data_IF_873337322957
#
_entry.id   IF_873337322957
#
_cell.length_a   1.000
_cell.length_b   1.000
_cell.length_c   1.000
_cell.angle_alpha   90.00
_cell.angle_beta   90.00
_cell.angle_gamma   90.00
#
_symmetry.space_group_name_H-M   'P 1'
#
loop_
_entity.id
_entity.type
_entity.pdbx_description
1 polymer ?
#
# COMPACT_ATOMS: atom_id res chain seq x y z
N UNK A 1 -16.20 -28.88 41.92
CA UNK A 1 -17.71 -28.89 41.12
C UNK A 1 -17.52 -28.04 40.05
N UNK A 2 -17.26 -28.52 38.80
CA UNK A 2 -16.98 -27.80 37.63
C UNK A 2 -18.32 -28.00 36.86
N UNK A 3 -18.70 -26.10 36.29
CA UNK A 3 -19.93 -26.18 35.89
C UNK A 3 -19.53 -26.78 33.90
N UNK A 4 -20.37 -27.87 33.82
CA UNK A 4 -20.70 -28.17 31.99
C UNK A 4 -21.55 -27.66 31.29
N UNK A 5 -21.03 -26.55 30.80
CA UNK A 5 -22.39 -25.55 30.05
C UNK A 5 -22.05 -24.88 29.12
N UNK A 6 -20.90 -25.38 28.64
CA UNK A 6 -20.55 -25.06 27.05
C UNK A 6 -19.97 -24.97 25.85
N UNK A 7 -20.67 -26.69 25.54
CA UNK A 7 -20.13 -27.56 24.53
C UNK A 7 -21.86 -28.09 23.80
N UNK A 8 -22.68 -27.11 23.77
CA UNK A 8 -23.83 -27.64 23.07
C UNK A 8 -24.51 -27.12 21.95
N UNK A 9 -23.67 -26.27 21.26
CA UNK A 9 -24.51 -25.45 20.04
C UNK A 9 -23.50 -25.96 18.38
N UNK A 10 -22.87 -26.44 18.63
CA UNK A 10 -21.72 -27.01 17.31
C UNK A 10 -21.61 -28.42 16.95
N UNK A 11 -22.84 -29.31 17.73
CA UNK A 11 -22.73 -30.69 17.60
C UNK A 11 -23.55 -31.03 16.23
N UNK A 12 -24.43 -30.27 15.99
CA UNK A 12 -25.41 -30.43 15.41
C UNK A 12 -25.02 -29.90 13.91
N UNK A 13 -24.63 -29.12 13.29
CA UNK A 13 -23.65 -28.78 12.39
C UNK A 13 -22.83 -29.77 11.45
N UNK A 14 -21.65 -30.27 12.47
CA UNK A 14 -20.40 -31.07 12.21
C UNK A 14 -20.93 -32.53 12.08
N UNK A 15 -22.06 -32.80 12.96
CA UNK A 15 -22.70 -33.87 12.55
C UNK A 15 -23.53 -34.37 11.64
N UNK A 16 -24.21 -33.16 10.69
CA UNK A 16 -25.30 -33.15 9.75
C UNK A 16 -24.16 -33.27 8.63
N UNK A 17 -22.82 -32.00 8.98
CA UNK A 17 -21.94 -32.56 7.44
C UNK A 17 -21.22 -33.49 6.92
N UNK A 18 -21.10 -34.27 8.29
CA UNK A 18 -20.46 -35.60 8.58
C UNK A 18 -21.16 -36.56 8.24
N UNK A 19 -22.79 -36.90 8.50
CA UNK A 19 -23.41 -37.57 8.16
C UNK A 19 -24.01 -37.23 6.63
N UNK A 20 -23.69 -36.29 5.61
CA UNK A 20 -23.88 -36.30 4.39
C UNK A 20 -22.92 -36.47 3.85
N UNK A 21 -21.40 -37.04 4.27
CA UNK A 21 -20.30 -37.44 4.00
C UNK A 21 -19.85 -38.89 4.08
N UNK A 22 -20.18 -39.53 4.86
CA UNK A 22 -20.52 -40.69 5.48
C UNK A 22 -21.38 -41.71 5.13
N UNK A 23 -22.63 -41.63 4.27
CA UNK A 23 -23.37 -42.68 3.47
C UNK A 23 -22.89 -42.47 1.75
N UNK A 24 -22.28 -43.06 1.31
CA UNK A 24 -21.60 -43.39 0.20
C UNK A 24 -21.82 -44.70 -0.92
N UNK A 25 -22.71 -45.21 -1.05
CA UNK A 25 -23.18 -46.21 -1.46
C UNK A 25 -24.83 -45.68 -2.65
N UNK A 26 -25.48 -45.37 -2.17
CA UNK A 26 -26.84 -44.69 -3.13
C UNK A 26 -26.76 -43.77 -3.89
N UNK A 27 -25.40 -42.72 -3.86
CA UNK A 27 -25.50 -41.71 -4.71
C UNK A 27 -24.77 -41.82 -5.79
N UNK A 28 -24.36 -42.62 -5.86
CA UNK A 28 -23.16 -42.52 -7.30
C UNK A 28 -23.95 -43.23 -8.28
N UNK A 29 -25.35 -43.34 -8.37
CA UNK A 29 -26.00 -43.92 -9.42
C UNK A 29 -26.96 -42.71 -9.88
N UNK A 30 -26.55 -42.06 -9.95
CA UNK A 30 -27.21 -40.51 -10.35
C UNK A 30 -26.53 -39.07 -10.80
N UNK A 31 -25.21 -39.08 -10.43
CA UNK A 31 -24.51 -38.08 -10.96
C UNK A 31 -23.81 -38.09 -12.21
N UNK A 32 -24.78 -37.75 -13.50
CA UNK A 32 -24.31 -37.89 -14.83
C UNK A 32 -23.20 -36.75 -15.18
N UNK A 33 -22.51 -36.99 -15.54
CA UNK A 33 -20.51 -36.16 -16.04
C UNK A 33 -21.32 -34.72 -16.50
N UNK A 34 -22.99 -34.40 -17.04
CA UNK A 34 -23.39 -33.04 -17.04
C UNK A 34 -23.97 -32.49 -15.43
N UNK A 35 -24.25 -33.06 -14.93
CA UNK A 35 -24.79 -32.72 -13.44
C UNK A 35 -23.61 -32.24 -12.64
N UNK A 36 -22.78 -32.71 -12.51
CA UNK A 36 -21.54 -32.46 -11.59
C UNK A 36 -20.43 -31.46 -12.20
N UNK A 37 -20.72 -31.13 -13.41
CA UNK A 37 -20.04 -30.09 -14.04
C UNK A 37 -21.12 -28.91 -14.00
N UNK A 38 -22.22 -28.94 -13.85
CA UNK A 38 -23.44 -27.89 -13.21
C UNK A 38 -22.95 -27.30 -12.14
N UNK A 39 -22.74 -28.24 -10.97
CA UNK A 39 -22.93 -28.12 -9.52
C UNK A 39 -21.19 -27.34 -9.43
N UNK A 40 -20.09 -27.54 -9.86
CA UNK A 40 -19.07 -27.41 -10.13
C UNK A 40 -19.29 -25.90 -10.62
N UNK A 41 -19.81 -25.65 -11.68
CA UNK A 41 -19.83 -24.10 -11.98
C UNK A 41 -20.56 -23.47 -11.36
N UNK A 42 -21.92 -24.13 -10.46
CA UNK A 42 -22.50 -23.00 -9.79
C UNK A 42 -21.66 -22.57 -8.41
N UNK A 43 -20.85 -23.07 -8.18
CA UNK A 43 -20.12 -23.08 -6.70
C UNK A 43 -18.95 -22.47 -7.03
N UNK A 44 -18.51 -22.61 -8.24
CA UNK A 44 -17.47 -21.04 -8.94
C UNK A 44 -18.21 -19.95 -9.43
N UNK A 45 -19.09 -19.89 -9.45
CA UNK A 45 -19.98 -18.80 -9.60
C UNK A 45 -20.45 -17.92 -8.57
N UNK A 46 -20.52 -18.91 -7.20
CA UNK A 46 -20.61 -18.48 -6.14
C UNK A 46 -19.65 -17.59 -5.71
N UNK A 47 -18.62 -18.29 -5.63
CA UNK A 47 -17.30 -18.22 -4.84
C UNK A 47 -16.95 -16.37 -5.51
N UNK A 48 -16.95 -17.10 -6.88
CA UNK A 48 -16.27 -15.47 -8.21
C UNK A 48 -17.44 -14.15 -7.78
N UNK A 49 -18.89 -14.77 -7.42
CA UNK A 49 -19.82 -13.54 -6.66
C UNK A 49 -19.43 -13.33 -5.57
N UNK A 50 -19.46 -13.56 -4.76
CA UNK A 50 -18.88 -13.37 -3.34
C UNK A 50 -17.64 -12.62 -3.56
N UNK A 51 -16.41 -12.83 -4.33
CA UNK A 51 -15.09 -12.28 -4.23
C UNK A 51 -15.64 -11.42 -4.80
N UNK A 52 -16.13 -11.05 -5.71
CA UNK A 52 -16.75 -9.64 -6.72
C UNK A 52 -17.44 -8.70 -5.67
N UNK A 53 -18.51 -9.01 -4.90
CA UNK A 53 -19.14 -8.15 -3.94
C UNK A 53 -18.09 -8.25 -2.75
N UNK A 54 -16.82 -9.00 -1.96
CA UNK A 54 -16.46 -8.24 -1.09
C UNK A 54 -15.88 -7.32 -1.46
N UNK A 55 -15.35 -7.23 -2.71
CA UNK A 55 -13.99 -6.10 -3.21
C UNK A 55 -14.86 -5.41 -4.15
N UNK A 56 -16.40 -4.94 -3.80
CA UNK A 56 -16.78 -4.36 -4.55
C UNK A 56 -17.55 -3.29 -3.21
N UNK A 57 -17.45 -3.86 -1.71
CA UNK A 57 -17.96 -3.44 -0.69
C UNK A 57 -17.65 -1.85 -0.15
N UNK A 58 -18.18 -0.73 0.06
CA UNK A 58 -17.74 0.44 0.31
C UNK A 58 -16.29 0.15 1.37
N UNK A 59 -15.64 0.48 1.32
CA UNK A 59 -14.34 0.32 2.38
C UNK A 59 -14.78 0.53 3.94
N UNK A 60 -15.95 1.41 4.37
CA UNK A 60 -16.33 1.58 5.35
C UNK A 60 -17.57 -0.01 5.89
N UNK A 61 -18.16 -0.64 5.23
CA UNK A 61 -18.63 -1.98 5.47
C UNK A 61 -17.56 -3.02 5.47
N UNK A 62 -16.44 -2.37 4.69
CA UNK A 62 -15.21 -3.67 4.70
C UNK A 62 -14.32 -3.53 5.87
N UNK A 63 -13.97 -2.20 6.53
CA UNK A 63 -13.77 -1.58 7.90
C UNK A 63 -14.60 -2.37 8.83
N UNK A 64 -16.10 -2.55 8.72
CA UNK A 64 -16.68 -3.24 9.98
C UNK A 64 -17.06 -4.85 9.79
N UNK A 65 -16.59 -5.49 8.73
CA UNK A 65 -16.57 -6.85 8.82
C UNK A 65 -15.41 -7.37 9.40
N UNK A 66 -14.25 -6.47 9.13
CA UNK A 66 -13.11 -6.99 9.87
C UNK A 66 -12.36 -6.35 11.04
N UNK A 67 -13.21 -5.76 11.67
CA UNK A 67 -13.65 -5.30 12.90
C UNK A 67 -14.27 -6.54 13.70
N UNK A 68 -15.61 -6.98 13.49
CA UNK A 68 -15.85 -8.10 14.00
C UNK A 68 -15.40 -9.19 13.31
N UNK A 69 -14.51 -9.63 12.57
CA UNK A 69 -13.70 -10.59 12.67
C UNK A 69 -11.79 -10.54 13.68
N UNK A 70 -12.07 -9.52 14.08
CA UNK A 70 -11.34 -9.61 15.44
C UNK A 70 -9.61 -9.59 14.63
N UNK A 71 -9.20 -9.38 13.43
CA UNK A 71 -8.61 -9.16 12.80
C UNK A 71 -7.62 -7.50 12.61
N UNK A 72 -8.37 -6.34 13.59
CA UNK A 72 -8.02 -5.58 13.48
C UNK A 72 -7.28 -4.91 14.65
N UNK A 73 -6.15 -5.28 15.20
CA UNK A 73 -5.32 -4.19 15.51
C UNK A 73 -5.34 -3.30 14.79
N UNK A 74 -6.16 -2.14 14.99
CA UNK A 74 -6.44 -1.42 14.24
C UNK A 74 -4.61 -0.38 14.08
N UNK A 75 -4.27 -0.07 13.26
CA UNK A 75 -2.65 0.43 13.24
C UNK A 75 -3.48 2.06 13.84
N UNK A 76 -3.60 2.29 14.65
CA UNK A 76 -3.53 3.94 15.29
C UNK A 76 -2.18 3.93 15.28
N UNK A 77 -1.88 5.15 14.88
CA UNK A 77 -0.44 5.83 14.18
C UNK A 77 -0.59 7.41 14.96
N UNK A 78 0.45 8.31 15.04
CA UNK A 78 0.54 9.59 15.42
C UNK A 78 0.23 10.06 14.45
N UNK A 79 -0.17 11.46 14.49
CA UNK A 79 -0.79 12.46 13.95
C UNK A 79 -0.40 12.58 11.99
N UNK A 80 0.98 12.38 12.27
CA UNK A 80 1.22 12.29 11.39
C UNK A 80 2.39 10.70 10.53
N UNK A 81 1.81 10.35 9.67
CA UNK A 81 2.63 9.04 9.22
C UNK A 81 3.19 8.62 8.15
N UNK A 82 4.40 8.18 7.77
CA UNK A 82 5.46 7.76 6.48
C UNK A 82 4.62 6.47 5.79
N UNK A 83 4.96 6.45 4.84
CA UNK A 83 5.03 4.88 4.62
C UNK A 83 6.38 4.66 3.40
N UNK A 84 7.08 3.78 3.23
CA UNK A 84 8.09 3.90 2.44
C UNK A 84 7.78 1.97 2.13
N UNK A 85 7.67 1.67 0.64
CA UNK A 85 7.83 0.61 0.10
C UNK A 85 9.30 -0.44 0.38
N UNK A 86 10.22 0.19 0.29
CA UNK A 86 11.86 -0.35 0.64
C UNK A 86 12.53 0.70 0.90
N UNK A 87 13.38 0.37 1.27
CA UNK A 87 14.94 1.16 1.90
C UNK A 87 15.00 1.99 0.73
N UNK A 88 15.26 2.57 -0.67
CA UNK A 88 15.02 2.91 -1.57
C UNK A 88 14.72 4.24 -1.23
N UNK A 89 13.63 4.11 -0.56
CA UNK A 89 12.95 5.58 -0.22
C UNK A 89 13.39 6.54 0.88
N UNK A 90 14.43 5.70 1.32
CA UNK A 90 14.91 6.46 2.23
C UNK A 90 15.60 7.64 2.70
N UNK A 91 16.38 7.99 1.25
CA UNK A 91 16.71 8.91 0.96
C UNK A 91 16.05 10.36 0.61
N UNK A 92 14.64 9.89 0.13
CA UNK A 92 14.04 11.05 -0.07
C UNK A 92 13.28 11.07 1.33
N UNK A 93 13.11 10.07 2.18
CA UNK A 93 12.14 10.60 3.74
C UNK A 93 13.43 11.08 4.31
N UNK A 94 14.45 10.76 4.80
CA UNK A 94 15.10 10.85 6.03
C UNK A 94 15.72 12.32 5.88
N UNK A 95 15.69 13.41 5.21
CA UNK A 95 15.92 14.81 5.15
C UNK A 95 14.65 15.08 5.80
N UNK A 96 12.95 15.21 5.56
CA UNK A 96 11.89 15.55 6.27
C UNK A 96 12.10 15.05 7.03
N UNK A 97 12.14 13.58 7.90
CA UNK A 97 12.23 12.77 9.24
C UNK A 97 13.41 13.95 10.28
N UNK A 98 14.94 14.04 9.65
CA UNK A 98 15.50 14.68 10.20
C UNK A 98 14.83 16.36 10.73
N UNK A 99 14.20 16.92 9.45
CA UNK A 99 13.54 18.17 10.13
C UNK A 99 12.67 18.26 11.24
N UNK A 100 11.50 17.09 11.01
CA UNK A 100 10.33 17.05 11.84
C UNK A 100 11.45 16.56 13.43
N UNK A 101 12.24 15.65 13.44
CA UNK A 101 13.23 15.47 14.03
C UNK A 101 13.80 17.06 15.28
N UNK A 102 14.10 17.50 14.41
CA UNK A 102 14.62 19.09 15.02
C UNK A 102 13.87 19.55 15.86
N UNK A 103 12.17 19.58 15.05
CA UNK A 103 10.95 20.11 15.77
C UNK A 103 10.27 19.25 16.43
N UNK A 104 10.68 18.67 17.41
CA UNK A 104 10.19 17.77 18.23
C UNK A 104 8.95 17.15 17.63
N UNK A 105 8.59 16.99 16.41
CA UNK A 105 7.00 16.54 15.73
C UNK A 105 7.44 14.56 15.82
N UNK A 106 6.26 14.26 16.64
CA UNK A 106 6.20 12.99 16.83
C UNK A 106 5.40 12.07 15.41
N UNK A 107 6.02 11.30 14.96
CA UNK A 107 5.82 10.56 13.41
C UNK A 107 5.56 9.19 13.67
N UNK A 108 4.84 8.65 13.01
CA UNK A 108 5.13 7.17 12.72
C UNK A 108 5.80 6.93 11.24
N UNK A 109 7.08 5.80 11.46
CA UNK A 109 6.98 5.68 9.66
C UNK A 109 7.12 3.88 9.87
N UNK A 110 6.09 3.51 8.57
CA UNK A 110 6.04 2.63 8.77
C UNK A 110 6.99 1.89 6.84
N UNK A 111 7.18 0.71 7.12
CA UNK A 111 8.19 0.27 5.92
C UNK A 111 7.83 -0.97 5.62
N UNK A 112 7.87 -2.10 4.63
CA UNK A 112 7.73 -2.41 3.88
C UNK A 112 9.19 -3.62 3.68
N UNK A 113 10.30 -3.04 4.12
CA UNK A 113 11.75 -3.33 4.54
C UNK A 113 11.72 -3.70 5.90
N UNK A 114 12.35 -4.81 6.20
CA UNK A 114 12.95 -5.39 7.40
C UNK A 114 14.11 -5.03 7.86
N UNK A 115 14.97 -4.25 6.55
CA UNK A 115 16.48 -3.81 6.87
C UNK A 115 16.35 -2.23 6.28
N UNK A 116 15.04 -1.46 6.57
CA UNK A 116 15.24 -0.10 6.24
C UNK A 116 16.06 0.75 7.22
N UNK A 117 16.88 1.23 6.80
CA UNK A 117 17.82 2.78 7.19
C UNK A 117 17.36 3.13 8.68
N UNK A 118 15.74 3.49 8.52
CA UNK A 118 15.03 4.00 9.35
C UNK A 118 15.12 3.16 11.04
N UNK A 119 15.77 1.80 11.26
CA UNK A 119 15.43 1.11 12.18
C UNK A 119 16.96 1.70 13.06
N UNK A 120 18.05 1.69 12.64
CA UNK A 120 19.56 2.32 13.02
C UNK A 120 19.55 3.88 13.21
N UNK A 121 18.23 4.57 12.50
CA UNK A 121 18.77 6.16 12.16
C UNK A 121 18.81 6.62 13.82
N UNK A 122 18.40 6.55 14.74
CA UNK A 122 18.47 6.79 16.17
C UNK A 122 17.32 8.17 15.88
N UNK A 123 16.69 8.26 15.60
CA UNK A 123 15.46 9.32 15.43
C UNK A 123 14.76 8.98 17.00
N UNK A 124 14.41 10.15 17.37
CA UNK A 124 13.33 9.99 18.98
C UNK A 124 12.08 10.06 18.25
N UNK A 125 11.80 10.87 17.62
CA UNK A 125 10.42 11.70 17.44
C UNK A 125 9.91 10.85 16.31
N UNK A 126 10.53 9.71 15.54
CA UNK A 126 10.06 8.81 14.43
C UNK A 126 10.10 7.29 14.93
N UNK A 127 8.69 6.91 15.27
CA UNK A 127 8.77 5.42 15.71
C UNK A 127 8.37 4.57 14.05
N UNK A 128 9.62 4.06 14.25
CA UNK A 128 9.44 2.74 12.92
C UNK A 128 8.77 1.50 13.12
N UNK A 129 7.95 1.54 12.46
CA UNK A 129 7.45 -0.16 12.56
C UNK A 129 7.52 -0.83 10.92
N UNK A 130 7.65 -1.84 11.12
CA UNK A 130 7.93 -2.98 10.12
C UNK A 130 6.33 -3.28 9.95
N UNK A 131 5.77 -3.37 8.82
CA UNK A 131 3.80 -3.79 8.54
C UNK A 131 3.79 -5.05 7.79
N UNK A 132 5.11 -5.71 6.89
CA UNK A 132 4.71 -6.85 6.27
C UNK A 132 5.34 -6.40 4.74
N UNK A 133 5.37 -7.67 4.07
CA UNK A 133 5.65 -6.94 2.54
C UNK A 133 4.23 -7.26 1.45
N UNK A 134 4.19 -6.50 0.35
CA UNK A 134 3.10 -6.76 -0.38
C UNK A 134 1.94 -6.94 -0.02
N UNK A 135 1.34 -7.51 0.14
CA UNK A 135 -0.45 -7.99 0.43
C UNK A 135 -0.31 -7.65 2.04
N UNK A 136 0.06 -8.24 2.80
CA UNK A 136 0.30 -8.06 4.21
C UNK A 136 0.39 -6.39 4.46
N UNK A 137 0.92 -5.70 4.19
CA UNK A 137 1.65 -4.50 3.90
C UNK A 137 0.14 -2.86 3.79
N UNK A 138 -0.43 -4.21 2.30
CA UNK A 138 -1.80 -3.18 1.78
C UNK A 138 -3.11 -3.51 2.15
N UNK A 139 -3.10 -4.63 3.14
CA UNK A 139 -3.84 -4.58 3.74
C UNK A 139 -4.01 -4.14 4.91
N UNK A 140 -2.72 -3.73 6.02
CA UNK A 140 -2.42 -3.26 6.85
C UNK A 140 -2.69 -1.47 6.67
N UNK A 141 -2.31 -1.25 5.81
CA UNK A 141 -2.58 0.08 5.18
C UNK A 141 -4.22 0.66 5.26
N UNK A 142 -4.79 -0.38 4.68
CA UNK A 142 -5.92 -0.28 4.45
C UNK A 142 -6.94 -0.01 5.81
N UNK A 143 -6.26 -0.05 7.25
CA UNK A 143 -6.88 0.00 8.40
C UNK A 143 -6.01 0.92 8.94
N UNK A 144 -5.36 2.23 8.73
CA UNK A 144 -4.44 3.08 9.08
C UNK A 144 -5.25 3.69 9.66
N UNK A 145 -5.02 4.17 10.52
CA UNK A 145 -5.82 5.60 11.19
C UNK A 145 -4.58 6.81 12.03
N UNK A 146 -4.87 7.53 10.92
CA UNK A 146 -3.84 8.95 11.17
C UNK A 146 -4.29 9.99 10.47
N UNK A 147 -3.92 11.41 11.03
CA UNK A 147 -4.40 12.77 9.78
C UNK A 147 -3.63 12.54 8.73
N UNK A 148 -2.87 12.58 8.78
CA UNK A 148 -2.05 12.61 7.52
C UNK A 148 -0.94 11.81 7.47
N UNK A 149 -1.08 10.58 5.96
CA UNK A 149 -0.43 9.93 5.48
C UNK A 149 0.40 10.46 4.34
N UNK A 150 1.47 9.97 4.55
CA UNK A 150 2.83 10.68 3.65
C UNK A 150 3.37 9.17 3.06
N UNK A 151 3.26 9.04 1.45
CA UNK A 151 4.06 8.14 0.79
C UNK A 151 4.44 8.32 -0.54
N UNK A 152 5.32 7.36 -1.07
CA UNK A 152 6.56 7.76 -2.18
C UNK A 152 5.33 6.89 -3.15
N UNK A 153 4.59 6.22 -3.00
CA UNK A 153 4.02 5.07 -3.62
C UNK A 153 2.68 5.41 -4.69
N UNK A 154 3.23 5.51 -5.75
CA UNK A 154 1.76 6.34 -6.65
C UNK A 154 0.57 5.29 -6.91
N UNK A 155 -0.54 5.87 -7.15
CA UNK A 155 -2.19 4.96 -7.52
C UNK A 155 -2.75 4.40 -6.16
N UNK A 156 -2.52 4.97 -5.37
CA UNK A 156 -3.54 4.63 -4.22
C UNK A 156 -4.74 5.05 -4.65
N UNK A 157 -6.07 3.71 -3.97
CA UNK A 157 -7.46 3.05 -4.57
C UNK A 157 -7.18 3.19 -6.45
N UNK A 158 -6.40 2.95 -7.11
CA UNK A 158 -5.99 2.18 -8.58
C UNK A 158 -5.15 1.40 -8.42
N UNK A 159 -4.60 1.07 -7.97
CA UNK A 159 -3.47 -0.19 -7.57
C UNK A 159 -3.43 -1.26 -6.43
N UNK A 160 -2.69 -1.00 -5.97
CA UNK A 160 -3.23 -2.23 -4.98
C UNK A 160 -3.12 -1.81 -3.38
N UNK A 161 -2.44 -0.46 -3.31
CA UNK A 161 -3.20 0.34 -1.78
C UNK A 161 -4.68 0.56 -2.01
N UNK A 162 -5.30 0.81 -1.04
CA UNK A 162 -6.46 1.10 -0.89
C UNK A 162 -6.77 2.44 0.37
N UNK A 163 -7.40 3.06 0.17
CA UNK A 163 -7.79 4.49 0.71
C UNK A 163 -8.71 3.54 2.12
N UNK A 164 -7.53 3.64 3.37
CA UNK A 164 -8.36 3.81 4.55
C UNK A 164 -9.34 4.92 5.26
N UNK A 165 -10.35 4.63 5.74
CA UNK A 165 -11.74 6.04 6.02
C UNK A 165 -10.81 6.40 7.50
N UNK A 166 -9.94 6.09 7.93
CA UNK A 166 -9.22 6.08 9.48
C UNK A 166 -8.23 7.70 8.84
N UNK A 167 -8.07 7.33 7.22
CA UNK A 167 -6.91 8.63 7.03
C UNK A 167 -8.10 9.77 6.47
N UNK A 168 -7.59 11.34 7.10
CA UNK A 168 -7.51 12.35 7.04
C UNK A 168 -7.20 13.10 6.07
N UNK A 169 -5.89 12.59 5.09
CA UNK A 169 -5.35 13.49 4.69
C UNK A 169 -4.09 12.46 3.84
N UNK A 170 -4.21 12.28 2.44
CA UNK A 170 -3.11 11.75 1.71
C UNK A 170 -2.08 12.31 0.78
N UNK A 171 -0.86 12.44 1.08
CA UNK A 171 0.08 13.24 0.24
C UNK A 171 1.11 12.31 -0.06
N UNK A 172 1.04 12.69 -1.61
CA UNK A 172 2.82 11.93 -2.39
C UNK A 172 3.31 12.77 -2.36
N UNK A 173 4.48 11.95 -1.84
CA UNK A 173 5.98 13.13 -2.32
C UNK A 173 6.83 12.59 -3.16
N UNK A 174 6.79 13.23 -4.40
CA UNK A 174 7.62 12.69 -5.85
C UNK A 174 9.28 12.34 -5.31
N UNK A 175 9.54 11.33 -5.17
CA UNK A 175 10.74 10.91 -5.43
C UNK A 175 11.58 10.98 -6.39
N UNK A 176 11.45 11.41 -7.54
CA UNK A 176 12.19 11.89 -8.64
C UNK A 176 12.07 13.02 -9.07
N UNK A 177 12.95 13.68 -10.24
CA UNK A 177 12.66 14.95 -10.97
C UNK A 177 11.97 14.79 -12.56
N UNK A 178 11.96 13.61 -12.74
CA UNK A 178 11.38 13.65 -13.71
C UNK A 178 9.72 13.98 -14.17
N UNK A 179 9.57 13.79 -15.54
CA UNK A 179 8.04 14.19 -15.69
C UNK A 179 7.67 13.30 -15.07
N UNK A 180 6.10 13.68 -14.90
CA UNK A 180 4.62 12.95 -14.13
C UNK A 180 4.51 11.90 -15.24
N UNK A 181 4.50 12.34 -16.85
CA UNK A 181 3.90 11.08 -17.76
C UNK A 181 4.26 9.85 -17.77
N UNK A 182 5.98 9.51 -16.94
CA UNK A 182 5.92 8.60 -16.91
C UNK A 182 5.34 7.63 -15.56
N UNK A 183 4.72 8.52 -14.99
CA UNK A 183 4.73 7.18 -13.76
C UNK A 183 2.66 6.99 -14.46
N UNK A 184 2.00 5.90 -14.21
CA UNK A 184 1.05 5.04 -14.85
C UNK A 184 -0.06 6.08 -14.82
N UNK A 185 -0.97 5.94 -15.40
CA UNK A 185 -2.05 6.57 -15.45
C UNK A 185 -3.31 6.58 -14.14
N UNK A 186 -3.65 7.85 -13.75
CA UNK A 186 -4.57 7.81 -12.17
C UNK A 186 -3.64 7.53 -11.01
N UNK A 187 -1.85 8.16 -11.43
CA UNK A 187 -0.87 7.76 -10.27
C UNK A 187 -1.63 8.66 -9.28
N UNK A 188 -1.82 9.59 -9.07
CA UNK A 188 -2.50 11.04 -8.47
C UNK A 188 -3.52 11.25 -8.12
N UNK A 189 -4.27 10.71 -8.79
CA UNK A 189 -5.96 11.11 -8.90
C UNK A 189 -6.18 11.01 -7.71
N UNK A 190 -6.42 10.00 -6.37
CA UNK A 190 -7.19 10.29 -5.49
C UNK A 190 -5.85 10.76 -4.16
N UNK A 191 -5.22 11.29 -4.45
CA UNK A 191 -4.18 11.77 -3.46
C UNK A 191 -4.65 13.21 -3.01
N UNK A 192 -4.89 13.74 -1.75
CA UNK A 192 -5.11 14.94 -1.88
C UNK A 192 -4.76 16.73 -2.16
N UNK A 193 -3.02 15.87 -1.48
CA UNK A 193 -1.90 17.01 -2.11
C UNK A 193 -0.60 15.74 -2.65
N UNK A 194 0.12 16.71 -3.54
CA UNK A 194 1.29 16.10 -4.02
C UNK A 194 2.39 17.22 -4.08
N UNK A 195 3.59 16.82 -3.00
CA UNK A 195 4.56 17.36 -3.19
C UNK A 195 5.91 17.50 -4.36
N UNK A 196 5.49 18.20 -4.81
CA UNK A 196 6.50 17.95 -6.38
C UNK A 196 7.94 18.71 -6.01
N UNK A 197 8.59 18.05 -7.05
CA UNK A 197 10.26 18.32 -7.36
C UNK A 197 10.42 19.46 -8.00
N UNK A 198 9.43 20.07 -9.06
CA UNK A 198 9.43 21.19 -9.31
C UNK A 198 8.05 21.86 -10.26
N UNK A 199 8.57 23.28 -10.67
CA UNK A 199 7.20 23.73 -11.26
C UNK A 199 6.47 22.99 -12.50
N UNK A 200 7.68 22.50 -13.37
CA UNK A 200 7.21 21.46 -14.10
C UNK A 200 5.84 20.54 -14.00
N UNK A 201 6.57 19.76 -12.85
CA UNK A 201 5.50 18.53 -12.44
C UNK A 201 3.90 19.45 -11.89
N UNK A 202 4.08 20.45 -11.80
CA UNK A 202 2.70 21.28 -10.88
C UNK A 202 2.26 21.66 -12.12
N UNK A 203 2.90 22.08 -13.58
CA UNK A 203 2.14 22.29 -14.54
C UNK A 203 1.27 21.25 -15.54
N UNK A 204 1.93 20.13 -15.02
CA UNK A 204 1.62 19.04 -15.70
C UNK A 204 0.87 18.03 -14.80
N UNK A 205 0.38 18.43 -13.57
CA UNK A 205 -0.55 17.79 -12.13
C UNK A 205 -1.99 18.95 -12.52
N UNK A 206 -1.67 20.17 -12.88
CA UNK A 206 -2.77 20.80 -12.84
C UNK A 206 -3.36 20.43 -14.24
N UNK A 207 -2.54 20.71 -15.31
CA UNK A 207 -3.13 20.04 -16.73
C UNK A 207 -3.82 18.37 -16.68
N UNK A 208 -3.48 17.84 -16.02
CA UNK A 208 -3.81 16.37 -16.02
C UNK A 208 -5.41 17.01 -15.20
N UNK A 209 -5.56 17.58 -13.99
CA UNK A 209 -6.64 17.89 -13.27
C UNK A 209 -7.67 18.48 -13.89
N UNK A 210 -7.46 19.30 -15.40
CA UNK A 210 -8.09 19.79 -15.55
C UNK A 210 -8.83 18.80 -17.07
N UNK A 211 -7.80 18.07 -17.49
CA UNK A 211 -8.05 17.11 -18.83
C UNK A 211 -9.40 15.86 -17.96
N UNK A 212 -8.93 15.37 -16.99
CA UNK A 212 -9.40 14.62 -15.91
C UNK A 212 -10.87 14.91 -15.28
N UNK A 213 -11.03 16.32 -15.40
CA UNK A 213 -11.88 16.71 -14.52
C UNK A 213 -12.24 16.43 -12.51
N UNK A 214 -10.90 16.06 -12.58
CA UNK A 214 -10.91 15.54 -11.07
C UNK A 214 -10.31 16.84 -9.57
N UNK A 215 -10.63 16.41 -8.77
CA UNK A 215 -10.41 17.56 -7.29
C UNK A 215 -9.26 18.46 -7.70
N UNK A 216 -8.93 19.40 -7.61
CA UNK A 216 -7.63 20.04 -7.84
C UNK A 216 -7.21 19.58 -5.98
N UNK A 217 -5.86 19.26 -6.41
CA UNK A 217 -5.13 19.20 -5.33
C UNK A 217 -4.00 20.05 -4.12
N UNK A 218 -3.69 19.76 -3.62
CA UNK A 218 -2.87 20.86 -3.15
C UNK A 218 -1.82 20.87 -3.44
N UNK A 219 -0.95 21.36 -4.31
CA UNK A 219 0.78 21.21 -4.92
C UNK A 219 1.34 22.36 -4.38
N UNK A 220 2.39 21.69 -4.07
CA UNK A 220 3.81 22.47 -3.05
C UNK A 220 5.07 21.80 -3.82
N UNK A 221 5.88 22.92 -4.33
CA UNK A 221 6.91 22.75 -4.09
C UNK A 221 8.39 22.35 -3.33
N UNK A 222 8.90 21.22 -3.06
CA UNK A 222 9.15 20.87 -2.39
C UNK A 222 10.82 20.42 -2.90
N UNK A 223 10.93 20.85 -3.77
CA UNK A 223 12.37 19.79 -4.37
C UNK A 223 12.62 18.45 -4.36
N UNK A 224 13.71 17.89 -4.81
CA UNK A 224 13.88 16.72 -4.81
C UNK A 224 15.16 16.23 -3.91
N UNK A 225 14.65 15.68 -2.63
CA UNK A 225 15.88 15.97 -1.52
C UNK A 225 16.82 14.41 -1.69
N UNK A 226 16.26 13.32 -2.85
CA UNK A 226 17.53 12.44 -3.86
C UNK A 226 18.12 13.22 -3.78
N UNK A 227 17.93 14.00 -5.03
CA UNK A 227 18.97 15.39 -5.85
C UNK A 227 19.50 15.92 -5.10
N UNK A 228 19.41 16.57 -3.53
CA UNK A 228 19.76 17.30 -2.91
C UNK A 228 21.33 16.27 -2.24
N UNK A 229 20.61 14.90 -1.48
CA UNK A 229 21.36 14.04 -1.30
C UNK A 229 23.12 13.99 -2.76
N UNK A 230 22.60 13.82 -3.70
CA UNK A 230 23.86 13.37 -4.90
C UNK A 230 24.45 14.62 -4.84
N UNK A 231 24.17 15.78 -4.63
CA UNK A 231 24.66 17.31 -4.99
C UNK A 231 25.98 17.27 -3.87
N UNK A 232 25.36 16.91 -2.58
CA UNK A 232 25.82 17.40 -1.36
C UNK A 232 27.38 15.58 -1.25
N UNK A 233 26.66 14.56 -1.94
CA UNK A 233 28.02 13.29 -2.22
C UNK A 233 29.17 14.05 -3.28
N UNK A 234 28.14 14.42 -4.17
CA UNK A 234 29.45 15.37 -5.33
C UNK A 234 30.75 16.26 -4.76
N UNK A 235 30.09 16.89 -4.24
CA UNK A 235 31.02 18.31 -3.34
C UNK A 235 32.18 17.24 -2.62
N UNK A 236 31.47 16.52 -2.00
CA UNK A 236 32.72 15.08 -0.84
C UNK A 236 33.38 14.53 -1.94
N UNK A 237 33.12 14.23 -3.30
CA UNK A 237 33.71 13.09 -4.13
C UNK A 237 35.05 13.50 -4.30
N UNK A 238 36.08 12.89 -4.35
CA UNK A 238 37.27 12.93 -5.33
C UNK A 238 37.32 13.27 -6.40
N UNK A 239 37.67 13.97 -7.26
CA UNK A 239 37.49 14.68 -8.49
C UNK A 239 37.58 13.27 -9.48
N UNK A 240 36.99 13.04 -10.89
CA UNK A 240 36.74 12.33 -11.66
C UNK A 240 38.07 11.88 -12.27
N UNK A 241 38.50 10.66 -12.29
CA UNK A 241 39.67 10.19 -13.14
C UNK A 241 39.78 10.78 -14.22
N UNK A 242 40.69 11.42 -15.22
CA UNK A 242 40.76 12.08 -16.39
C UNK A 242 40.75 10.41 -17.14
N UNK A 243 40.05 10.50 -18.46
CA UNK A 243 39.78 10.01 -19.04
C UNK A 243 38.95 8.86 -19.28
N UNK A 244 37.83 9.01 -17.86
CA UNK A 244 36.80 8.21 -17.80
C UNK A 244 35.65 8.46 -18.22
N UNK A 245 35.12 7.41 -19.19
CA UNK A 245 33.62 7.42 -19.72
C UNK A 245 32.44 6.66 -18.84
N UNK A 246 31.59 7.13 -18.20
CA UNK A 246 30.34 6.94 -18.09
C UNK A 246 29.82 6.05 -18.67
N UNK A 247 28.99 5.02 -19.01
CA UNK A 247 27.81 4.48 -19.94
C UNK A 247 26.61 3.92 -19.01
N UNK A 248 25.71 4.63 -18.77
CA UNK A 248 24.33 4.40 -18.37
C UNK A 248 23.23 4.70 -18.85
N UNK A 249 23.61 3.15 -20.06
CA UNK A 249 21.85 3.19 -20.42
C UNK A 249 20.48 2.98 -19.85
N UNK A 250 19.22 3.45 -19.92
CA UNK A 250 18.48 3.71 -19.79
C UNK A 250 17.77 1.73 -19.58
N UNK A 251 17.30 1.09 -18.72
CA UNK A 251 16.54 -0.18 -18.78
C UNK A 251 15.82 -0.34 -19.29
N UNK A 252 15.06 -1.32 -20.14
CA UNK A 252 13.90 -1.44 -20.63
C UNK A 252 14.03 -2.61 -22.34
N UNK A 253 12.62 -2.67 -22.74
CA UNK A 253 12.39 -3.05 -24.63
C UNK A 253 13.87 -2.62 -25.11
N UNK A 254 14.32 -1.61 -24.93
CA UNK A 254 14.70 -0.24 -25.98
C UNK A 254 16.07 -0.34 -25.35
N UNK A 255 16.64 -0.90 -24.22
CA UNK A 255 18.08 -0.61 -23.52
C UNK A 255 18.96 -0.77 -24.73
N UNK A 256 20.16 -0.52 -24.24
CA UNK A 256 21.69 -0.65 -25.31
C UNK A 256 21.81 -2.30 -24.21
N UNK A 257 21.78 -2.47 -23.00
CA UNK A 257 22.00 -3.46 -22.53
C UNK A 257 21.30 -4.38 -22.29
N UNK A 258 20.77 -4.94 -23.55
CA UNK A 258 19.75 -6.28 -22.96
C UNK A 258 20.44 -8.16 -22.87
#
# INVERSE_FOLDING_TARGET
MFPITAMRRTLPITFVILSVLLEPQAAYAYLDPGTGSMLLSVFVGLISGAYFVIRKLPSTLRSLFFRLTGKTDALKHNTLTFYAESAAYWSTFKPILAALETLGVESSYLTSDEKDPVFPSGFKCVHPRFIGKSNTAYTALGFLQTKVFVLTTPGIDVLQIRRSPGVGRYVHVVHAVGDIHTYKLFSFDYYDAVYCAGPGQVKSLRALESLRGTRPKELTQLGCPYVDGLVERAKRAAPPQAGTVIVAPTWGRNGLLT
#
